data_IF_473874923797
#
_entry.id   IF_473874923797
#
_cell.length_a   1.000
_cell.length_b   1.000
_cell.length_c   1.000
_cell.angle_alpha   90.00
_cell.angle_beta   90.00
_cell.angle_gamma   90.00
#
_symmetry.space_group_name_H-M   'P 1'
#
loop_
_entity.id
_entity.type
_entity.pdbx_description
1 polymer ?
#
# COMPACT_ATOMS: atom_id res chain seq x y z
N UNK A 1 -6.68 -8.69 -20.50
CA UNK A 1 -5.97 -8.69 -21.31
C UNK A 1 -4.61 -7.50 -20.29
N UNK A 2 -3.99 -8.46 -19.74
CA UNK A 2 -3.05 -7.58 -18.19
C UNK A 2 -1.51 -6.64 -19.18
N UNK A 3 -1.62 -5.73 -19.49
CA UNK A 3 -0.54 -4.92 -20.05
C UNK A 3 -0.22 -3.56 -19.81
N UNK A 4 0.74 -3.05 -19.58
CA UNK A 4 1.42 -2.34 -18.94
C UNK A 4 1.27 -2.47 -17.35
N UNK A 5 2.56 -2.67 -16.78
CA UNK A 5 2.89 -2.83 -15.21
C UNK A 5 2.13 -1.20 -14.66
N UNK A 6 1.08 -0.81 -14.02
CA UNK A 6 0.93 -0.09 -13.05
C UNK A 6 1.56 1.40 -13.44
N UNK A 7 1.45 2.44 -13.68
CA UNK A 7 1.90 3.17 -14.11
C UNK A 7 2.41 3.50 -12.35
N UNK A 8 1.28 3.62 -11.27
CA UNK A 8 1.48 3.96 -9.81
C UNK A 8 1.85 2.61 -9.36
N UNK A 9 2.14 1.35 -9.74
CA UNK A 9 3.10 0.27 -9.36
C UNK A 9 4.29 0.80 -9.34
N UNK A 10 4.79 1.25 -10.30
CA UNK A 10 6.02 2.01 -10.75
C UNK A 10 6.27 2.89 -10.01
N UNK A 11 5.64 3.99 -9.70
CA UNK A 11 5.39 4.95 -8.66
C UNK A 11 6.12 4.74 -7.31
N UNK A 12 5.03 3.66 -6.88
CA UNK A 12 5.35 3.49 -5.59
C UNK A 12 7.04 2.74 -4.92
N UNK A 13 6.94 1.59 -6.65
CA UNK A 13 8.13 0.71 -6.44
C UNK A 13 9.47 2.11 -5.95
N UNK A 14 9.82 3.12 -6.60
CA UNK A 14 10.67 4.15 -6.92
C UNK A 14 10.69 4.88 -5.61
N UNK A 15 9.64 5.31 -5.05
CA UNK A 15 9.29 5.57 -3.56
C UNK A 15 10.28 4.80 -2.47
N UNK A 16 9.59 3.71 -2.26
CA UNK A 16 9.97 2.73 -1.67
C UNK A 16 11.35 2.08 -1.80
N UNK A 17 11.93 1.78 -2.99
CA UNK A 17 13.46 1.82 -3.01
C UNK A 17 14.30 3.06 -2.94
N UNK A 18 13.84 4.17 -2.59
CA UNK A 18 14.31 5.26 -2.49
C UNK A 18 14.89 5.66 -3.39
N UNK A 19 14.61 6.19 -4.45
CA UNK A 19 15.22 6.83 -5.44
C UNK A 19 14.80 8.37 -5.82
N UNK A 20 15.95 8.72 -5.30
CA UNK A 20 15.90 9.80 -4.33
C UNK A 20 15.75 11.27 -5.56
N UNK A 21 16.19 11.48 -6.31
CA UNK A 21 16.08 12.19 -7.84
C UNK A 21 14.35 12.14 -8.01
N UNK A 22 13.76 10.64 -8.41
CA UNK A 22 12.34 10.82 -8.31
C UNK A 22 11.51 11.11 -6.94
N UNK A 23 12.09 10.87 -5.50
CA UNK A 23 11.00 11.28 -4.55
C UNK A 23 11.11 12.98 -5.02
N UNK A 24 12.89 13.40 -4.95
CA UNK A 24 12.33 14.68 -4.67
C UNK A 24 11.93 15.65 -5.72
N UNK A 25 11.54 15.26 -6.98
CA UNK A 25 10.25 15.55 -8.10
C UNK A 25 9.08 15.54 -7.77
N UNK A 26 9.20 14.67 -7.57
CA UNK A 26 7.44 14.19 -6.72
C UNK A 26 6.61 15.30 -5.36
N UNK A 27 8.12 15.06 -4.27
CA UNK A 27 7.60 15.99 -3.41
C UNK A 27 7.71 17.32 -3.31
N UNK A 28 7.61 17.91 -4.49
CA UNK A 28 7.94 19.48 -4.75
C UNK A 28 6.49 20.38 -4.48
N UNK A 29 5.47 19.77 -4.98
CA UNK A 29 4.23 20.09 -4.46
C UNK A 29 3.47 19.88 -3.21
N UNK A 30 3.92 18.86 -1.69
CA UNK A 30 3.84 18.91 -0.54
C UNK A 30 4.41 19.72 -0.01
N UNK A 31 3.61 19.74 1.82
CA UNK A 31 4.17 20.35 2.53
C UNK A 31 5.79 19.99 3.09
N UNK A 32 6.19 21.34 3.81
CA UNK A 32 7.58 20.88 4.12
C UNK A 32 7.30 19.36 4.85
N UNK A 33 6.57 19.48 5.81
CA UNK A 33 6.23 17.84 6.76
C UNK A 33 6.13 16.92 6.06
N UNK A 34 5.11 16.55 4.85
CA UNK A 34 5.11 15.41 4.24
C UNK A 34 6.27 15.50 3.29
N UNK A 35 7.00 16.31 3.10
CA UNK A 35 8.55 16.42 2.37
C UNK A 35 9.72 15.93 2.82
N UNK A 36 9.74 16.66 4.37
CA UNK A 36 10.74 15.67 5.13
C UNK A 36 10.69 14.35 5.45
N UNK A 37 9.15 13.84 5.65
CA UNK A 37 9.29 12.53 5.81
C UNK A 37 9.25 11.46 4.62
N UNK A 38 8.88 11.89 3.77
CA UNK A 38 9.22 11.05 1.91
C UNK A 38 10.43 11.07 1.83
N UNK A 39 11.28 12.04 2.28
CA UNK A 39 13.01 12.09 2.16
C UNK A 39 13.86 11.02 2.64
N UNK A 40 13.31 10.75 4.20
CA UNK A 40 13.90 9.80 4.56
C UNK A 40 13.92 8.00 3.86
N UNK A 41 13.04 8.03 3.26
CA UNK A 41 12.96 6.62 2.71
C UNK A 41 14.05 6.63 2.24
N UNK A 42 14.89 7.34 1.61
CA UNK A 42 16.15 7.62 0.94
C UNK A 42 17.49 6.89 1.76
N UNK A 43 16.77 7.48 2.61
CA UNK A 43 18.32 6.49 4.02
C UNK A 43 18.26 5.59 4.30
N UNK A 44 17.05 4.74 4.76
CA UNK A 44 16.84 3.56 4.68
C UNK A 44 15.77 2.31 3.67
N UNK A 45 16.16 2.41 2.45
CA UNK A 45 15.16 2.20 1.51
C UNK A 45 14.77 0.34 1.61
N UNK A 46 13.67 0.24 1.13
CA UNK A 46 13.58 -1.19 0.86
C UNK A 46 13.73 -1.57 0.06
N UNK A 47 14.70 -3.23 -0.44
CA UNK A 47 14.67 -3.93 -1.31
C UNK A 47 13.11 -4.04 -2.23
N UNK A 48 12.78 -3.95 -3.31
CA UNK A 48 11.23 -3.53 -3.81
C UNK A 48 11.24 -4.30 -5.37
N UNK A 49 11.02 -5.87 -5.13
CA UNK A 49 10.19 -6.71 -6.42
C UNK A 49 9.04 -6.65 -6.56
N UNK A 50 8.83 -7.21 -8.30
CA UNK A 50 7.56 -7.25 -8.75
C UNK A 50 7.44 -8.20 -8.90
N UNK A 51 5.87 -9.13 -8.02
CA UNK A 51 5.62 -10.29 -7.97
C UNK A 51 4.95 -10.70 -9.59
N UNK A 52 5.99 -11.44 -10.12
CA UNK A 52 5.45 -11.95 -11.28
C UNK A 52 4.66 -13.07 -11.27
N UNK A 53 3.23 -12.88 -12.59
CA UNK A 53 2.68 -14.07 -12.66
C UNK A 53 1.54 -14.16 -11.47
N UNK A 54 1.28 -12.53 -10.96
CA UNK A 54 0.95 -12.58 -9.43
C UNK A 54 -0.52 -12.92 -9.28
N UNK A 55 -0.89 -13.86 -8.14
CA UNK A 55 -1.96 -13.83 -6.98
C UNK A 55 -2.23 -13.25 -6.57
N UNK A 56 -2.37 -11.77 -6.98
CA UNK A 56 -3.13 -10.74 -6.91
C UNK A 56 -2.20 -9.83 -5.92
N UNK A 57 -1.19 -10.10 -5.54
CA UNK A 57 -0.01 -9.04 -4.90
C UNK A 57 0.98 -8.12 -6.53
N UNK A 58 0.83 -7.18 -6.23
CA UNK A 58 1.69 -6.56 -7.35
C UNK A 58 3.15 -6.34 -6.86
N UNK A 59 4.11 -5.90 -5.87
CA UNK A 59 5.02 -5.90 -5.44
C UNK A 59 5.37 -6.44 -3.65
N UNK A 60 6.70 -6.40 -3.69
CA UNK A 60 7.05 -7.16 -2.64
C UNK A 60 8.29 -6.30 -1.88
N UNK A 61 7.97 -5.49 -0.66
CA UNK A 61 8.94 -4.94 -0.12
C UNK A 61 9.50 -5.01 0.81
N UNK A 62 10.57 -5.57 0.90
CA UNK A 62 11.28 -5.87 2.19
C UNK A 62 12.45 -5.05 2.53
N UNK A 63 12.16 -5.32 3.98
CA UNK A 63 13.77 -4.65 5.01
C UNK A 63 14.15 -4.53 6.33
N UNK A 64 14.88 -5.37 6.26
CA UNK A 64 15.53 -5.84 8.17
C UNK A 64 14.10 -6.73 8.19
N UNK A 65 13.16 -6.91 9.21
CA UNK A 65 12.46 -7.49 9.42
C UNK A 65 11.30 -7.64 9.45
N UNK A 66 11.12 -5.85 8.27
CA UNK A 66 9.54 -6.08 7.45
C UNK A 66 9.28 -6.64 5.95
N UNK A 67 8.39 -7.61 6.09
CA UNK A 67 8.12 -8.17 4.33
C UNK A 67 6.95 -7.84 4.24
N UNK A 68 6.37 -6.78 3.13
CA UNK A 68 5.62 -6.43 2.85
C UNK A 68 5.06 -6.76 1.55
N UNK A 69 3.82 -7.44 1.21
CA UNK A 69 3.18 -7.48 -0.11
C UNK A 69 2.20 -6.73 -0.36
N UNK A 70 2.25 -6.28 -1.05
CA UNK A 70 1.63 -4.86 -1.31
C UNK A 70 0.85 -4.92 -2.88
N UNK A 71 -0.62 -4.94 -2.76
CA UNK A 71 -1.34 -4.50 -3.83
C UNK A 71 -1.59 -3.00 -4.13
N UNK A 72 -1.79 -3.11 -5.23
CA UNK A 72 -1.47 -1.76 -5.72
C UNK A 72 -3.11 -0.70 -6.37
N UNK A 73 -3.92 -0.18 -5.72
CA UNK A 73 -5.05 -0.03 -6.18
C UNK A 73 -5.11 2.13 -6.66
N UNK A 74 -5.21 2.18 -7.60
CA UNK A 74 -5.50 3.58 -7.87
C UNK A 74 -6.76 4.15 -8.35
N UNK A 75 -7.39 5.51 -8.39
CA UNK A 75 -8.92 6.19 -9.04
C UNK A 75 -8.50 7.68 -8.94
N UNK A 76 -9.78 7.86 -9.45
CA UNK A 76 -9.48 9.62 -9.96
C UNK A 76 -10.74 9.92 -8.50
N UNK A 77 -11.64 8.95 -8.04
CA UNK A 77 -12.73 8.68 -7.64
C UNK A 77 -11.88 8.94 -5.78
N UNK A 78 -12.61 9.15 -4.80
CA UNK A 78 -12.24 9.23 -3.02
C UNK A 78 -12.44 7.37 -2.70
N UNK A 79 -13.60 7.19 -3.63
CA UNK A 79 -13.68 5.55 -3.13
C UNK A 79 -13.95 4.32 -3.93
N UNK A 80 -13.19 3.20 -3.34
CA UNK A 80 -13.32 1.80 -4.43
C UNK A 80 -14.22 0.77 -3.51
N UNK A 81 -14.77 0.25 -4.50
CA UNK A 81 -15.97 -0.90 -4.12
C UNK A 81 -15.00 -2.04 -4.95
N UNK A 82 -15.20 -3.06 -3.94
CA UNK A 82 -14.48 -4.33 -4.60
C UNK A 82 -15.71 -4.98 -4.92
N UNK A 83 -16.73 -4.75 -5.45
CA UNK A 83 -18.07 -5.17 -5.89
C UNK A 83 -17.97 -5.28 -7.71
N UNK A 84 -17.33 -4.80 -8.55
CA UNK A 84 -17.54 -4.16 -9.56
C UNK A 84 -16.49 -5.23 -11.28
N UNK A 85 -16.73 -6.79 -10.11
CA UNK A 85 -15.72 -7.73 -11.14
C UNK A 85 -16.39 -8.83 -10.35
N UNK A 86 -17.67 -8.77 -10.30
CA UNK A 86 -18.69 -10.54 -10.43
C UNK A 86 -17.97 -11.24 -9.12
N UNK A 87 -17.41 -10.41 -8.18
CA UNK A 87 -17.54 -11.39 -6.50
C UNK A 87 -15.49 -11.30 -6.63
N UNK A 88 -15.26 -11.45 -7.87
CA UNK A 88 -13.50 -12.02 -7.74
C UNK A 88 -12.82 -10.99 -6.93
N UNK A 89 -13.52 -10.04 -7.08
CA UNK A 89 -12.39 -8.72 -6.37
C UNK A 89 -12.30 -9.47 -4.57
N UNK A 90 -13.54 -9.73 -3.68
CA UNK A 90 -13.39 -10.57 -2.64
C UNK A 90 -12.85 -11.65 -2.41
N UNK A 91 -12.99 -12.78 -3.68
CA UNK A 91 -12.14 -13.44 -3.69
C UNK A 91 -10.74 -13.49 -3.26
N UNK A 92 -10.71 -12.94 -4.10
CA UNK A 92 -9.01 -12.29 -4.04
C UNK A 92 -8.38 -11.24 -3.02
N UNK A 93 -8.91 -10.97 -2.31
CA UNK A 93 -8.71 -10.49 -0.86
C UNK A 93 -9.17 -11.40 0.15
N UNK A 94 -9.64 -12.59 0.16
CA UNK A 94 -9.77 -13.94 0.69
C UNK A 94 -8.64 -14.78 0.86
N UNK A 95 -8.08 -15.02 -1.09
CA UNK A 95 -6.88 -15.33 -1.10
C UNK A 95 -5.56 -14.31 -0.80
N UNK A 96 -5.73 -13.38 -0.48
CA UNK A 96 -4.56 -12.67 0.08
C UNK A 96 -4.51 -13.05 1.75
N UNK A 97 -5.24 -12.81 2.52
CA UNK A 97 -5.33 -13.34 3.90
C UNK A 97 -4.82 -14.60 3.88
N UNK A 98 -5.49 -15.32 2.92
CA UNK A 98 -5.07 -17.03 3.73
C UNK A 98 -3.61 -16.88 3.38
N UNK A 99 -3.12 -16.58 2.02
CA UNK A 99 -1.79 -16.82 1.05
C UNK A 99 -0.19 -16.30 2.28
N UNK A 100 -1.46 -14.85 3.00
CA UNK A 100 -0.59 -14.12 3.90
C UNK A 100 0.09 -14.13 5.37
N UNK A 101 -1.59 -14.88 5.87
CA UNK A 101 -1.13 -15.09 7.18
C UNK A 101 -0.32 -16.52 7.37
N UNK A 102 -0.63 -17.59 6.37
CA UNK A 102 0.31 -18.76 6.83
C UNK A 102 1.55 -18.52 6.82
N UNK A 103 2.29 -17.20 6.05
CA UNK A 103 3.42 -16.65 6.05
C UNK A 103 4.10 -15.99 7.34
N UNK A 104 2.72 -15.26 7.87
CA UNK A 104 3.78 -14.77 9.48
C UNK A 104 3.23 -12.95 8.86
N UNK A 105 2.69 -12.88 7.88
CA UNK A 105 2.63 -11.40 6.84
C UNK A 105 1.09 -11.23 6.77
N UNK A 106 1.13 -9.62 6.29
CA UNK A 106 -0.21 -9.39 5.74
C UNK A 106 -0.04 -8.37 4.52
N UNK A 107 -1.24 -8.67 3.57
CA UNK A 107 -0.94 -7.99 2.61
C UNK A 107 -1.27 -6.29 2.96
N UNK A 108 -0.98 -5.21 2.38
CA UNK A 108 -0.86 -4.34 2.18
C UNK A 108 -1.65 -3.56 1.33
N UNK A 109 -2.64 -3.12 1.28
CA UNK A 109 -3.49 -1.95 -0.10
C UNK A 109 -2.78 -1.15 -0.30
N UNK A 110 -2.34 -0.56 -1.13
CA UNK A 110 -1.96 0.96 -1.24
C UNK A 110 -2.81 1.70 -2.34
N UNK A 111 -3.36 2.66 -1.90
CA UNK A 111 -4.30 3.22 -2.40
C UNK A 111 -4.11 4.43 -2.56
N UNK A 112 -3.42 5.34 -4.14
CA UNK A 112 -3.54 6.27 -4.60
C UNK A 112 -4.69 6.59 -4.90
N UNK A 113 -4.86 7.96 -4.59
CA UNK A 113 -5.30 9.10 -5.34
C UNK A 113 -5.61 10.26 -6.69
N UNK A 114 -5.88 10.24 -7.69
CA UNK A 114 -5.19 11.08 -8.72
C UNK A 114 -5.78 12.64 -8.40
N UNK A 115 -4.93 13.34 -9.10
CA UNK A 115 -5.45 14.56 -9.03
C UNK A 115 -5.53 15.36 -7.87
N UNK A 116 -4.81 15.27 -6.68
CA UNK A 116 -4.77 15.88 -5.65
C UNK A 116 -3.37 16.14 -5.04
N UNK A 117 -3.52 17.36 -3.87
CA UNK A 117 -2.42 18.44 -3.62
C UNK A 117 -1.54 17.00 -2.28
N UNK A 118 -0.84 17.36 -2.15
CA UNK A 118 -0.03 16.46 -1.14
C UNK A 118 -0.09 14.85 -1.05
N UNK A 119 0.59 14.48 -0.53
CA UNK A 119 0.53 13.01 -0.23
C UNK A 119 -0.56 12.12 -0.81
N UNK A 120 -0.46 11.53 -1.98
CA UNK A 120 -1.65 10.95 -2.79
C UNK A 120 -1.71 9.56 -2.35
N UNK A 121 -1.09 8.99 -1.81
CA UNK A 121 -0.95 7.22 -0.86
C UNK A 121 -1.74 7.48 0.46
N UNK A 122 -2.33 6.29 0.70
CA UNK A 122 -3.01 5.82 1.62
C UNK A 122 -3.28 3.92 1.78
N UNK A 123 -2.11 3.86 2.79
CA UNK A 123 -2.22 2.55 3.05
C UNK A 123 -3.38 1.61 4.26
N UNK A 124 -3.90 0.32 3.82
CA UNK A 124 -4.79 -0.46 4.49
C UNK A 124 -4.13 -1.96 4.52
N UNK A 125 -4.74 -2.59 5.60
CA UNK A 125 -4.55 -4.02 5.92
C UNK A 125 -5.93 -4.44 5.91
N UNK A 126 -5.89 -5.89 5.51
CA UNK A 126 -7.60 -6.44 5.48
C UNK A 126 -7.55 -6.52 7.03
N UNK A 127 -8.73 -6.89 7.39
CA UNK A 127 -9.36 -7.01 9.30
C UNK A 127 -9.00 -8.62 9.38
N UNK A 128 -9.24 -9.00 10.71
CA UNK A 128 -8.97 -10.35 11.21
C UNK A 128 -7.89 -11.35 10.80
N UNK A 129 -6.46 -10.70 11.08
CA UNK A 129 -5.07 -11.48 10.42
C UNK A 129 -4.52 -11.33 12.20
N UNK A 130 -4.02 -12.67 12.54
CA UNK A 130 -3.22 -12.39 13.92
C UNK A 130 -1.71 -12.28 13.22
N UNK A 131 -0.66 -10.84 13.38
CA UNK A 131 0.36 -10.87 13.25
C UNK A 131 1.12 -10.61 14.33
N UNK A 132 1.90 -11.59 14.38
CA UNK A 132 2.88 -11.31 15.55
C UNK A 132 4.52 -10.69 14.76
N UNK A 133 5.31 -10.26 15.95
CA UNK A 133 6.44 -9.65 15.84
C UNK A 133 6.22 -8.05 15.18
N UNK A 134 7.74 -7.32 15.25
CA UNK A 134 7.10 -5.93 14.61
C UNK A 134 6.72 -5.42 13.68
N UNK A 135 6.21 -6.46 12.31
CA UNK A 135 4.98 -6.54 11.59
C UNK A 135 4.09 -6.08 12.11
N UNK A 136 3.52 -7.03 13.28
CA UNK A 136 2.63 -7.20 13.72
C UNK A 136 1.75 -5.64 14.50
N UNK A 137 3.45 -4.89 14.83
CA UNK A 137 2.96 -3.57 15.59
C UNK A 137 2.48 -2.47 14.11
N UNK A 138 3.13 -2.58 12.94
CA UNK A 138 2.40 -2.62 11.82
C UNK A 138 0.96 -2.58 11.26
N UNK A 139 0.59 -3.37 11.18
CA UNK A 139 -0.75 -4.37 11.26
C UNK A 139 -1.39 -3.33 12.21
N UNK A 140 -0.62 -3.07 13.37
CA UNK A 140 -2.27 -2.79 14.29
C UNK A 140 -2.31 -1.16 14.06
N UNK A 141 -1.28 -0.44 13.04
CA UNK A 141 -1.59 0.87 12.64
C UNK A 141 -2.13 1.16 11.57
N UNK A 142 -2.15 0.78 10.56
CA UNK A 142 -2.85 0.33 9.41
C UNK A 142 -4.45 0.41 9.86
N UNK A 143 -4.91 1.68 8.85
CA UNK A 143 -6.35 1.49 9.20
C UNK A 143 -6.78 -0.20 8.05
N UNK A 144 -8.13 -0.50 8.71
CA UNK A 144 -8.64 -1.80 7.80
C UNK A 144 -9.56 -1.69 6.85
N UNK A 145 -9.55 -2.50 5.77
CA UNK A 145 -10.44 -2.43 4.79
C UNK A 145 -12.24 -2.40 5.70
N UNK A 146 -12.89 -1.74 5.18
CA UNK A 146 -14.28 -1.38 5.68
C UNK A 146 -14.94 -2.58 5.36
N UNK A 147 -16.15 -2.90 5.52
CA UNK A 147 -17.50 -3.91 4.86
C UNK A 147 -18.46 -3.31 4.67
N UNK A 148 -19.08 -2.93 3.52
CA UNK A 148 -20.14 -2.52 3.47
C UNK A 148 -21.56 -3.50 3.98
N UNK A 149 -22.66 -2.64 4.16
CA UNK A 149 -23.78 -3.32 4.77
C UNK A 149 -24.02 -4.89 3.64
N UNK A 150 -23.59 -4.80 2.60
CA UNK A 150 -23.90 -5.80 1.61
C UNK A 150 -22.53 -7.12 1.24
N UNK A 151 -21.38 -6.88 2.73
CA UNK A 151 -20.76 -7.85 2.99
C UNK A 151 -19.59 -7.46 2.32
N UNK A 152 -19.41 -6.56 1.16
CA UNK A 152 -18.45 -6.11 0.44
C UNK A 152 -17.11 -5.07 1.14
N UNK A 153 -15.98 -5.82 0.51
CA UNK A 153 -15.09 -4.60 1.11
C UNK A 153 -15.00 -3.51 0.21
N UNK A 154 -15.06 -2.25 0.97
CA UNK A 154 -14.44 -0.72 0.78
C UNK A 154 -13.55 -0.14 0.90
N UNK A 155 -12.79 0.71 0.33
CA UNK A 155 -11.88 1.57 0.51
C UNK A 155 -12.16 3.44 0.47
N UNK A 156 -12.41 3.55 1.37
CA UNK A 156 -12.22 5.42 0.96
C UNK A 156 -10.77 6.40 1.55
N UNK A 157 -10.19 6.82 0.83
CA UNK A 157 -8.75 7.04 0.38
C UNK A 157 -8.64 7.80 1.66
N UNK A 158 -10.16 8.80 2.20
CA UNK A 158 -9.64 9.54 3.07
C UNK A 158 -9.68 8.83 5.01
N UNK A 159 -9.69 7.56 4.59
CA UNK A 159 -9.70 6.66 5.95
C UNK A 159 -8.72 5.90 5.96
N UNK A 160 -7.67 6.00 4.86
CA UNK A 160 -6.16 5.43 5.01
C UNK A 160 -5.00 6.02 6.01
N UNK A 161 -3.91 5.30 5.80
CA UNK A 161 -2.76 5.52 6.92
C UNK A 161 -2.15 6.56 5.47
N UNK A 162 -1.72 7.59 5.43
CA UNK A 162 -0.73 8.57 4.82
C UNK A 162 0.53 7.75 4.61
N UNK A 163 0.79 7.50 3.37
CA UNK A 163 2.35 7.39 3.25
C UNK A 163 3.72 7.96 3.82
N UNK A 164 3.74 8.89 4.02
CA UNK A 164 4.35 10.08 4.08
C UNK A 164 4.51 9.64 5.65
N UNK A 165 3.36 9.42 6.75
CA UNK A 165 3.64 9.25 7.62
C UNK A 165 4.38 7.35 7.99
N UNK A 166 3.84 6.53 7.22
CA UNK A 166 4.31 5.60 7.31
C UNK A 166 5.84 5.30 7.63
N UNK A 167 6.14 6.29 6.13
CA UNK A 167 7.49 6.31 6.12
C UNK A 167 8.28 6.97 6.83
N UNK A 168 7.39 7.92 7.64
CA UNK A 168 8.20 8.82 9.06
C UNK A 168 8.07 7.52 10.37
N UNK A 169 7.00 7.04 10.35
CA UNK A 169 7.44 5.50 10.94
C UNK A 169 8.23 4.73 11.14
N UNK A 170 8.33 3.99 10.18
CA UNK A 170 9.44 3.09 9.53
C UNK A 170 11.30 3.68 9.92
N UNK A 171 11.33 5.08 9.92
CA UNK A 171 12.52 5.32 9.41
C UNK A 171 12.84 6.58 10.95
N UNK A 172 12.29 5.96 12.05
CA UNK A 172 12.67 6.57 13.17
C UNK A 172 13.92 5.91 13.84
#
# INVERSE_FOLDING_TARGET
MKMAGNVYERELRKILSGEKEFIEKMVRSFNEYEKGLYLKIAERPFLVLRAAGSFGIDIIAIRDDFSFPIEVKSSIYDVIRFTMSNGRAQEQIIGHIKLTSRAGVFPIYAYRLKRVQGDPWRLFAPPGMEVKGNIGLIYKILPKLELTSSGNYIMHWSNGFPLHKFIGYLNR
#
